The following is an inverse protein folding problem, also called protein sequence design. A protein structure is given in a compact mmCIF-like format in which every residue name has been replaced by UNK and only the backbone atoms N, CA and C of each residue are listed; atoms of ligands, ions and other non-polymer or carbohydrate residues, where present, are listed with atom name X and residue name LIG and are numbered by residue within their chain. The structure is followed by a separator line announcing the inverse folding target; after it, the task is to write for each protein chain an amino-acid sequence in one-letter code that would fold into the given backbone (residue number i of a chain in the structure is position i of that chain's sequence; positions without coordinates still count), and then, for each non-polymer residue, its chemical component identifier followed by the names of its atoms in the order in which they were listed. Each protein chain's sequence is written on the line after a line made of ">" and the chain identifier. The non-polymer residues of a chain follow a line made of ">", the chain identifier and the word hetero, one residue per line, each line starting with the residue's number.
data_IF_870817598827
#
_entry.id   IF_870817598827
#
_cell.length_a   1.000
_cell.length_b   1.000
_cell.length_c   1.000
_cell.angle_alpha   90.00
_cell.angle_beta   90.00
_cell.angle_gamma   90.00
#
_symmetry.space_group_name_H-M   'P 1'
#
loop_
_entity.id
_entity.type
_entity.pdbx_description
1 polymer ?
#
# COMPACT_ATOMS: atom_id res chain seq x y z
N UNK A 1 17.28 25.99 -22.05
CA UNK A 1 17.38 25.44 -20.61
C UNK A 1 15.57 25.88 -20.62
N UNK A 2 14.65 24.97 -21.28
CA UNK A 2 12.65 25.18 -20.83
C UNK A 2 12.36 24.74 -20.07
N UNK A 3 12.45 25.82 -18.42
CA UNK A 3 11.90 25.01 -17.52
C UNK A 3 10.09 24.88 -17.63
N UNK A 4 9.98 23.66 -17.61
CA UNK A 4 8.46 23.51 -18.12
C UNK A 4 7.84 23.62 -16.74
N UNK A 5 7.39 24.50 -16.47
CA UNK A 5 5.96 25.30 -15.70
C UNK A 5 4.73 24.07 -16.06
N UNK A 6 5.05 23.20 -15.47
CA UNK A 6 3.73 22.23 -14.83
C UNK A 6 2.66 22.92 -14.54
N UNK A 7 1.60 23.12 -15.20
CA UNK A 7 0.33 24.18 -14.75
C UNK A 7 0.01 22.75 -13.38
N UNK A 8 -0.81 23.16 -11.96
CA UNK A 8 -1.21 22.11 -11.79
C UNK A 8 -2.37 21.23 -11.78
N UNK A 9 -3.01 22.40 -12.38
CA UNK A 9 -4.37 22.00 -12.60
C UNK A 9 -4.38 20.88 -13.78
N UNK A 10 -3.35 20.52 -14.96
CA UNK A 10 -2.76 19.92 -15.90
C UNK A 10 -2.44 18.23 -15.15
N UNK A 11 -1.65 18.45 -14.31
CA UNK A 11 -1.05 17.11 -13.55
C UNK A 11 -2.27 15.89 -12.80
N UNK A 12 -3.23 17.19 -12.14
CA UNK A 12 -4.58 16.68 -11.58
C UNK A 12 -5.48 15.79 -12.48
N UNK A 13 -5.35 16.88 -13.56
CA UNK A 13 -6.78 15.81 -14.90
C UNK A 13 -5.82 14.84 -15.34
N UNK A 14 -4.47 14.80 -15.51
CA UNK A 14 -3.56 13.49 -16.08
C UNK A 14 -3.67 12.66 -15.07
N UNK A 15 -3.52 12.51 -14.03
CA UNK A 15 -3.42 11.83 -12.79
C UNK A 15 -5.29 11.10 -13.01
N UNK A 16 -6.23 12.02 -13.21
CA UNK A 16 -7.48 11.59 -12.94
C UNK A 16 -7.85 11.03 -14.57
N UNK A 17 -7.09 11.06 -15.81
CA UNK A 17 -7.37 10.36 -16.42
C UNK A 17 -6.68 9.02 -17.00
N UNK A 18 -5.37 8.91 -15.96
CA UNK A 18 -4.90 7.61 -15.84
C UNK A 18 -5.55 6.54 -14.78
N UNK A 19 -6.01 7.09 -13.96
CA UNK A 19 -7.47 6.55 -13.54
C UNK A 19 -8.59 5.55 -14.05
N UNK A 20 -8.78 6.16 -14.86
CA UNK A 20 -10.15 6.09 -15.43
C UNK A 20 -9.39 5.08 -16.83
N UNK A 21 -8.30 5.28 -17.32
CA UNK A 21 -8.04 4.66 -18.69
C UNK A 21 -7.01 3.14 -18.20
N UNK A 22 -6.36 3.45 -17.10
CA UNK A 22 -5.32 2.45 -16.68
C UNK A 22 -6.48 0.96 -16.26
N UNK A 23 -7.29 0.71 -16.18
CA UNK A 23 -8.54 -0.83 -16.25
C UNK A 23 -8.45 -0.59 -17.75
N UNK A 24 -8.86 0.00 -18.62
CA UNK A 24 -9.34 -0.28 -20.05
C UNK A 24 -8.04 -0.77 -20.69
N UNK A 25 -6.50 0.35 -20.41
CA UNK A 25 -5.12 -0.11 -21.21
C UNK A 25 -4.91 -1.52 -20.88
N UNK A 26 -5.09 -1.83 -19.42
CA UNK A 26 -4.43 -3.49 -18.92
C UNK A 26 -5.44 -4.56 -19.15
N UNK A 27 -7.24 -4.17 -19.36
CA UNK A 27 -7.94 -5.20 -20.03
C UNK A 27 -7.52 -5.53 -21.84
N UNK A 28 -7.40 -4.33 -22.26
CA UNK A 28 -7.04 -4.30 -23.98
C UNK A 28 -5.37 -4.90 -23.96
N UNK A 29 -4.74 -5.41 -23.05
CA UNK A 29 -3.82 -5.85 -23.48
C UNK A 29 -3.62 -7.20 -23.15
N UNK A 30 -4.64 -8.13 -22.63
CA UNK A 30 -5.25 -9.40 -22.45
C UNK A 30 -6.15 -9.28 -23.42
N UNK A 31 -7.43 -9.21 -23.43
CA UNK A 31 -8.62 -9.21 -23.81
C UNK A 31 -9.24 -8.06 -24.61
N UNK A 32 -10.02 -8.54 -26.01
CA UNK A 32 -10.42 -7.23 -26.08
C UNK A 32 -11.30 -6.39 -26.56
N UNK A 33 -11.22 -5.09 -25.83
CA UNK A 33 -12.49 -4.64 -25.63
C UNK A 33 -13.81 -4.55 -26.17
N UNK A 34 -14.76 -3.88 -25.69
CA UNK A 34 -15.97 -3.77 -25.99
C UNK A 34 -16.02 -2.52 -26.81
N UNK A 35 -17.13 -2.19 -27.49
CA UNK A 35 -16.90 -1.12 -29.06
C UNK A 35 -17.56 -0.27 -27.26
N UNK A 36 -17.76 0.21 -26.87
CA UNK A 36 -18.21 1.18 -25.96
C UNK A 36 -17.20 1.36 -24.93
N UNK A 37 -16.24 0.52 -24.58
CA UNK A 37 -15.15 0.66 -23.43
C UNK A 37 -13.83 1.37 -24.68
N UNK A 38 -13.25 1.00 -25.66
CA UNK A 38 -12.41 1.50 -27.13
C UNK A 38 -13.19 2.89 -27.35
N UNK A 39 -14.09 2.87 -27.38
CA UNK A 39 -14.99 4.41 -27.62
C UNK A 39 -14.35 5.33 -26.44
N UNK A 40 -14.50 4.87 -25.34
CA UNK A 40 -14.15 5.65 -24.01
C UNK A 40 -12.66 5.54 -24.03
N UNK A 41 -11.66 4.87 -24.42
CA UNK A 41 -10.16 4.62 -24.12
C UNK A 41 -9.94 5.86 -25.54
N UNK A 42 -10.52 5.66 -26.78
CA UNK A 42 -9.83 6.69 -27.92
C UNK A 42 -10.42 8.59 -26.76
N UNK A 43 -11.70 8.69 -26.97
CA UNK A 43 -11.45 9.75 -26.12
C UNK A 43 -10.91 10.47 -25.31
N UNK A 44 -10.15 9.55 -24.26
CA UNK A 44 -9.51 9.80 -23.15
C UNK A 44 -7.74 9.97 -23.47
N UNK A 45 -8.02 8.85 -24.57
CA UNK A 45 -6.53 9.53 -25.43
C UNK A 45 -6.62 10.81 -26.35
N UNK A 46 -7.59 10.66 -27.12
CA UNK A 46 -8.18 11.85 -27.41
C UNK A 46 -7.53 13.33 -26.76
N UNK A 47 -8.07 13.27 -25.74
CA UNK A 47 -8.09 14.15 -24.66
C UNK A 47 -6.51 14.70 -23.87
N UNK A 48 -5.85 12.99 -24.08
CA UNK A 48 -4.84 13.02 -23.60
C UNK A 48 -3.82 12.49 -24.06
N UNK A 49 -2.53 12.93 -24.81
CA UNK A 49 -1.82 12.07 -26.15
C UNK A 49 -0.91 11.65 -25.12
N UNK A 50 -0.03 11.56 -23.98
CA UNK A 50 0.44 11.02 -22.97
C UNK A 50 0.52 10.01 -22.79
N UNK A 51 -1.21 9.36 -22.50
CA UNK A 51 -1.66 8.48 -22.57
C UNK A 51 -1.57 6.93 -23.38
N UNK A 52 -1.38 7.39 -24.73
CA UNK A 52 -1.00 7.00 -25.85
C UNK A 52 0.50 6.50 -25.35
N UNK A 53 1.26 6.94 -24.98
CA UNK A 53 3.10 6.93 -24.96
C UNK A 53 2.89 5.81 -24.15
N UNK A 54 2.04 6.21 -22.72
CA UNK A 54 2.38 4.72 -22.10
C UNK A 54 1.54 3.58 -22.58
N UNK A 55 0.48 3.55 -22.90
CA UNK A 55 0.17 2.09 -23.54
C UNK A 55 0.62 1.94 -24.30
N UNK A 56 1.87 2.33 -25.40
CA UNK A 56 2.21 1.29 -25.89
C UNK A 56 3.86 1.03 -25.32
N UNK A 57 4.11 1.93 -24.52
CA UNK A 57 5.15 1.56 -23.46
C UNK A 57 4.85 -0.01 -22.80
N UNK A 58 3.83 -0.09 -22.37
CA UNK A 58 3.16 -1.16 -21.55
C UNK A 58 3.23 -2.55 -22.52
N UNK A 59 2.93 -1.90 -23.84
CA UNK A 59 2.55 -2.80 -24.76
C UNK A 59 4.08 -3.30 -25.05
N UNK A 60 5.10 -2.43 -25.65
CA UNK A 60 6.35 -2.91 -25.74
C UNK A 60 7.13 -3.75 -23.97
N UNK A 61 6.69 -3.79 -23.62
CA UNK A 61 7.44 -4.22 -22.30
C UNK A 61 6.72 -5.62 -21.66
N UNK A 62 5.46 -6.12 -22.24
CA UNK A 62 4.34 -7.61 -22.17
C UNK A 62 5.62 -8.60 -22.77
N UNK A 63 5.91 -8.49 -24.04
CA UNK A 63 6.64 -9.74 -24.70
C UNK A 63 7.83 -9.49 -24.06
N UNK A 64 8.53 -9.10 -22.97
CA UNK A 64 10.11 -8.97 -21.86
C UNK A 64 9.72 -10.33 -20.81
N UNK A 65 8.03 -9.86 -20.52
CA UNK A 65 7.95 -10.84 -19.25
C UNK A 65 7.96 -12.53 -20.04
N UNK A 66 8.80 -13.08 -20.16
CA UNK A 66 8.59 -14.93 -20.19
C UNK A 66 7.91 -15.12 -18.79
N UNK A 67 6.96 -15.53 -18.51
CA UNK A 67 6.23 -16.64 -17.51
C UNK A 67 6.68 -17.85 -18.03
N UNK A 68 7.57 -18.53 -17.15
CA UNK A 68 8.12 -19.73 -17.14
C UNK A 68 6.57 -20.29 -16.36
N UNK A 69 5.81 -21.16 -17.86
CA UNK A 69 4.89 -21.96 -17.98
C UNK A 69 5.70 -23.40 -17.32
N UNK A 70 5.40 -23.09 -15.97
CA UNK A 70 5.80 -24.68 -15.33
C UNK A 70 4.76 -25.36 -15.36
N UNK A 71 4.48 -26.30 -16.17
CA UNK A 71 3.56 -27.93 -16.76
C UNK A 71 3.50 -28.25 -15.26
N UNK A 72 2.88 -27.79 -14.19
CA UNK A 72 1.97 -27.99 -13.22
C UNK A 72 0.86 -28.96 -13.14
N UNK A 73 1.29 -30.20 -13.34
CA UNK A 73 0.12 -31.65 -13.87
C UNK A 73 -0.43 -32.09 -12.19
N UNK A 74 -0.61 -31.13 -11.30
CA UNK A 74 -1.30 -31.54 -9.68
C UNK A 74 -2.82 -31.14 -10.02
N UNK A 75 -4.02 -31.51 -9.18
CA UNK A 75 -5.44 -31.57 -9.07
C UNK A 75 -4.93 -30.26 -8.21
N UNK A 76 -5.46 -29.08 -8.37
CA UNK A 76 -5.68 -27.99 -7.04
C UNK A 76 -7.17 -28.44 -6.33
N UNK A 77 -7.95 -28.91 -7.03
CA UNK A 77 -9.31 -29.91 -6.15
C UNK A 77 -9.12 -29.86 -5.01
N UNK A 78 -8.59 -31.17 -4.48
CA UNK A 78 -8.45 -31.01 -3.07
C UNK A 78 -8.31 -30.20 -2.12
N UNK A 79 -7.05 -29.46 -2.48
CA UNK A 79 -6.80 -28.43 -1.67
C UNK A 79 -7.19 -27.16 -1.51
N UNK A 80 -7.95 -26.77 -2.62
CA UNK A 80 -9.09 -25.60 -3.10
C UNK A 80 -10.42 -26.13 -1.69
N UNK A 81 -10.96 -27.27 -2.30
CA UNK A 81 -12.29 -27.74 -1.29
C UNK A 81 -11.70 -27.71 0.22
N UNK A 82 -10.86 -28.12 0.58
CA UNK A 82 -10.22 -27.98 1.73
C UNK A 82 -10.05 -26.67 2.83
N UNK A 83 -9.54 -25.63 1.94
CA UNK A 83 -9.60 -24.26 2.07
C UNK A 83 -10.94 -23.52 1.67
N UNK A 84 -11.84 -24.22 1.27
CA UNK A 84 -12.80 -23.41 1.22
C UNK A 84 -13.87 -24.18 2.50
N UNK A 85 -13.76 -25.12 2.43
CA UNK A 85 -14.49 -25.81 3.74
C UNK A 85 -14.03 -25.18 5.09
N UNK A 86 -12.78 -25.01 5.50
CA UNK A 86 -11.98 -24.32 6.60
C UNK A 86 -12.29 -22.75 6.55
N UNK A 87 -12.36 -21.87 5.19
CA UNK A 87 -13.02 -20.90 5.92
C UNK A 87 -14.09 -20.60 5.52
N UNK A 88 -15.07 -21.68 5.42
CA UNK A 88 -17.03 -21.97 5.44
C UNK A 88 -17.31 -22.24 6.61
N UNK A 89 -16.11 -23.10 7.93
CA UNK A 89 -16.32 -23.22 9.17
C UNK A 89 -15.75 -22.32 9.99
N UNK A 90 -15.17 -21.05 9.75
CA UNK A 90 -14.56 -19.82 10.38
C UNK A 90 -15.71 -19.06 10.28
N UNK A 91 -16.08 -18.80 8.99
CA UNK A 91 -17.78 -18.09 8.81
C UNK A 91 -18.63 -18.39 9.26
N UNK A 92 -18.40 -19.40 9.46
CA UNK A 92 -19.88 -20.08 10.56
C UNK A 92 -20.09 -19.95 12.09
N UNK A 93 -18.76 -19.65 13.28
CA UNK A 93 -18.75 -19.86 13.97
C UNK A 93 -19.30 -18.03 14.66
N UNK A 94 -20.15 -18.39 15.26
CA UNK A 94 -20.77 -17.11 16.16
C UNK A 94 -19.64 -16.84 17.12
N UNK A 95 -19.12 -15.36 17.16
CA UNK A 95 -18.32 -15.55 18.70
C UNK A 95 -18.85 -15.53 19.90
N UNK A 96 -18.62 -16.31 20.36
CA UNK A 96 -18.63 -16.38 22.21
C UNK A 96 -17.53 -16.18 22.26
N UNK A 97 -16.82 -14.92 23.01
CA UNK A 97 -16.09 -14.53 23.79
C UNK A 97 -15.23 -15.45 25.20
N UNK A 98 -16.01 -16.65 25.43
CA UNK A 98 -15.79 -17.37 26.30
C UNK A 98 -14.93 -18.71 25.69
N UNK A 99 -14.98 -18.93 24.91
CA UNK A 99 -14.49 -19.93 23.81
C UNK A 99 -13.06 -20.21 23.66
N UNK A 100 -12.53 -19.17 23.96
CA UNK A 100 -10.90 -18.57 23.76
C UNK A 100 -9.72 -19.19 24.61
N UNK A 101 -10.60 -19.23 26.06
CA UNK A 101 -9.25 -19.77 27.21
C UNK A 101 -9.47 -21.31 27.19
N UNK A 102 -9.97 -21.74 26.54
CA UNK A 102 -10.25 -23.17 26.03
C UNK A 102 -9.34 -24.00 25.48
N UNK A 103 -9.21 -23.61 24.10
CA UNK A 103 -8.53 -23.61 22.76
C UNK A 103 -6.69 -23.34 23.21
N UNK A 104 -6.45 -22.28 23.69
CA UNK A 104 -5.37 -22.24 23.67
C UNK A 104 -4.35 -22.77 24.94
N UNK A 105 -5.08 -23.56 26.01
CA UNK A 105 -4.75 -24.49 27.31
C UNK A 105 -4.78 -25.95 26.71
N UNK A 106 -5.43 -26.28 25.38
CA UNK A 106 -5.45 -27.56 24.77
C UNK A 106 -4.73 -28.09 23.72
N UNK A 107 -3.67 -26.24 23.17
CA UNK A 107 -2.82 -26.58 22.08
C UNK A 107 -1.39 -26.66 22.57
N UNK A 108 -1.30 -26.05 23.67
CA UNK A 108 -0.21 -25.99 24.40
C UNK A 108 0.25 -27.16 25.01
N UNK A 109 -0.11 -27.74 25.53
CA UNK A 109 -0.57 -29.01 26.11
C UNK A 109 -0.12 -30.52 24.76
N UNK A 110 -0.80 -30.22 23.57
CA UNK A 110 -0.21 -31.07 22.25
C UNK A 110 1.24 -30.65 21.94
N UNK A 111 1.40 -29.62 22.10
CA UNK A 111 3.28 -28.95 21.69
C UNK A 111 4.02 -29.29 22.88
N UNK A 112 3.73 -29.31 23.90
CA UNK A 112 4.29 -29.89 24.66
C UNK A 112 4.54 -31.48 24.94
N UNK A 113 3.65 -32.72 24.68
CA UNK A 113 3.59 -33.56 24.59
C UNK A 113 4.44 -34.27 23.05
N UNK A 114 4.49 -33.27 21.74
CA UNK A 114 5.13 -33.39 20.97
C UNK A 114 6.64 -33.25 20.84
N UNK A 115 7.15 -32.27 21.58
CA UNK A 115 8.63 -31.86 21.97
C UNK A 115 9.24 -33.17 22.21
N UNK A 116 7.95 -33.27 23.42
CA UNK A 116 8.91 -34.71 24.22
C UNK A 116 9.23 -35.93 23.53
N UNK A 117 8.33 -36.67 22.68
CA UNK A 117 8.37 -37.75 22.10
C UNK A 117 9.68 -37.44 20.82
N UNK A 118 9.70 -36.35 20.05
CA UNK A 118 11.07 -35.92 19.15
C UNK A 118 12.30 -35.91 20.27
N UNK A 119 11.99 -35.82 21.39
CA UNK A 119 13.66 -35.90 21.91
C UNK A 119 14.28 -36.85 22.35
N UNK A 120 13.33 -37.96 22.73
CA UNK A 120 13.63 -39.69 23.11
C UNK A 120 13.54 -40.32 22.33
N UNK A 121 13.18 -39.97 20.99
CA UNK A 121 13.33 -40.76 19.90
C UNK A 121 14.55 -41.12 18.85
N UNK A 122 15.28 -39.28 19.16
CA UNK A 122 16.61 -39.17 18.67
C UNK A 122 17.67 -39.60 19.13
N UNK A 123 17.27 -40.79 20.00
CA UNK A 123 18.53 -40.69 20.70
C UNK A 123 19.29 -42.13 19.67
N UNK A 124 20.34 -41.86 19.75
CA UNK A 124 21.57 -43.30 18.65
C UNK A 124 20.87 -44.33 17.54
N UNK A 125 21.75 -43.81 16.66
CA UNK A 125 22.13 -44.84 15.70
C UNK A 125 23.40 -44.22 14.43
N UNK A 126 24.19 -44.11 15.14
CA UNK A 126 25.69 -44.04 13.82
C UNK A 126 25.77 -45.14 12.97
N UNK A 127 26.69 -44.62 12.08
CA UNK A 127 27.52 -45.33 11.29
C UNK A 127 26.55 -45.81 9.60
N UNK A 128 26.84 -44.68 8.68
CA UNK A 128 26.19 -45.14 7.23
C UNK A 128 27.14 -44.09 6.34
N UNK A 129 28.18 -44.29 6.27
CA UNK A 129 28.94 -43.25 5.19
C UNK A 129 27.75 -42.90 3.95
N UNK A 130 27.34 -42.30 3.47
CA UNK A 130 26.80 -41.32 2.41
C UNK A 130 27.84 -40.86 1.81
N UNK A 131 28.09 -40.42 0.46
CA UNK A 131 29.20 -39.45 0.01
C UNK A 131 28.31 -38.78 -0.29
N UNK A 132 29.24 -37.03 0.14
CA UNK A 132 28.45 -35.77 -0.67
C UNK A 132 28.51 -35.65 -1.46
N UNK A 133 27.20 -35.70 -2.38
CA UNK A 133 27.39 -34.85 -4.07
C UNK A 133 27.56 -33.83 -3.87
N UNK A 134 28.98 -33.23 -4.30
CA UNK A 134 29.17 -31.30 -4.58
C UNK A 134 28.40 -30.70 -5.23
N UNK A 135 26.91 -30.31 -5.43
CA UNK A 135 26.48 -29.40 -6.06
C UNK A 135 25.23 -28.54 -5.49
N UNK A 136 25.72 -27.57 -3.95
CA UNK A 136 24.67 -26.45 -4.06
C UNK A 136 25.97 -25.74 -3.73
N UNK A 137 26.79 -24.98 -4.05
CA UNK A 137 27.55 -23.61 -3.53
C UNK A 137 26.36 -23.30 -2.79
N UNK A 138 26.69 -23.19 -1.57
CA UNK A 138 26.23 -22.33 -0.32
C UNK A 138 26.90 -21.29 -0.55
N UNK A 139 26.54 -20.17 -1.26
CA UNK A 139 26.70 -19.41 -1.56
C UNK A 139 27.24 -18.73 0.15
N UNK A 140 28.09 -18.52 0.52
CA UNK A 140 28.45 -18.07 1.71
C UNK A 140 27.97 -16.88 2.11
N UNK A 141 27.10 -17.27 3.23
CA UNK A 141 25.78 -16.50 3.28
C UNK A 141 26.67 -14.87 3.68
N UNK A 142 26.54 -13.45 2.70
CA UNK A 142 27.31 -12.19 2.88
C UNK A 142 27.38 -11.67 3.86
N UNK A 143 28.53 -10.87 4.42
CA UNK A 143 28.54 -10.37 5.46
C UNK A 143 27.08 -9.22 6.02
N UNK A 144 26.63 -8.40 5.04
CA UNK A 144 25.15 -7.98 5.48
C UNK A 144 24.39 -9.10 5.37
N UNK A 145 24.36 -10.13 4.67
CA UNK A 145 22.96 -10.97 5.02
C UNK A 145 22.41 -12.08 6.38
N UNK A 146 23.90 -11.98 6.76
CA UNK A 146 23.84 -11.95 8.50
C UNK A 146 24.08 -11.46 9.28
N UNK A 147 24.09 -10.47 8.94
CA UNK A 147 23.65 -8.59 10.08
C UNK A 147 22.22 -8.45 9.55
N UNK A 148 21.52 -8.92 8.16
CA UNK A 148 20.39 -8.71 8.39
C UNK A 148 19.49 -9.71 9.48
N UNK A 149 20.21 -10.81 9.51
CA UNK A 149 19.05 -11.72 10.26
C UNK A 149 19.21 -11.24 12.01
N UNK A 150 20.79 -10.76 12.31
CA UNK A 150 20.90 -10.22 13.91
C UNK A 150 19.76 -8.96 13.86
N UNK A 151 19.76 -7.93 12.86
CA UNK A 151 18.76 -7.34 12.39
C UNK A 151 17.38 -7.51 13.45
N UNK A 152 16.95 -8.41 12.33
CA UNK A 152 15.63 -9.05 12.98
C UNK A 152 15.52 -9.56 14.14
N UNK A 153 16.64 -10.04 15.11
CA UNK A 153 16.62 -10.33 16.18
C UNK A 153 16.44 -8.95 17.45
N UNK A 154 17.19 -8.01 16.64
CA UNK A 154 16.90 -6.43 17.37
C UNK A 154 15.77 -6.20 17.32
N UNK A 155 14.74 -6.08 16.35
CA UNK A 155 13.63 -5.57 16.11
C UNK A 155 12.69 -6.54 16.70
N UNK A 156 12.85 -7.81 17.23
CA UNK A 156 11.97 -8.30 17.86
C UNK A 156 12.14 -8.57 19.15
N UNK A 157 13.22 -7.66 19.59
CA UNK A 157 13.57 -7.12 21.33
C UNK A 157 13.26 -5.61 21.28
N UNK A 158 12.51 -4.79 19.87
CA UNK A 158 12.31 -3.55 19.85
C UNK A 158 13.61 -2.76 20.07
N UNK A 159 14.40 -2.88 20.13
CA UNK A 159 15.79 -2.69 19.92
C UNK A 159 15.93 -1.83 18.39
N UNK A 160 15.30 -1.27 18.37
CA UNK A 160 15.07 -0.52 16.60
C UNK A 160 16.14 0.83 16.59
N UNK A 161 16.58 1.18 17.73
CA UNK A 161 18.10 2.19 17.59
C UNK A 161 18.97 1.74 17.24
N UNK A 162 19.68 0.53 17.86
CA UNK A 162 20.44 -0.35 17.81
C UNK A 162 20.34 -0.94 16.47
N UNK A 163 19.49 -1.75 16.41
CA UNK A 163 19.26 -2.00 14.54
C UNK A 163 19.53 -1.22 13.30
N UNK A 164 19.16 -0.10 13.61
CA UNK A 164 18.99 0.52 12.67
C UNK A 164 20.60 1.28 12.78
N UNK A 165 21.28 1.16 13.57
CA UNK A 165 22.54 2.10 13.60
C UNK A 165 23.29 1.00 13.21
N UNK A 166 23.61 -0.47 13.54
CA UNK A 166 24.39 -1.68 13.03
C UNK A 166 23.97 -1.36 11.68
N UNK A 167 22.57 -1.42 11.38
CA UNK A 167 22.27 -1.57 9.74
C UNK A 167 23.28 -0.82 8.44
N UNK A 168 23.21 0.70 9.15
CA UNK A 168 23.34 2.09 8.87
C UNK A 168 25.16 2.07 8.92
N UNK A 169 26.29 1.33 9.66
CA UNK A 169 27.40 0.69 9.50
C UNK A 169 27.72 -0.04 8.66
N UNK A 170 27.18 -1.26 8.32
CA UNK A 170 27.09 -2.37 7.80
C UNK A 170 26.89 -1.79 6.26
N UNK A 171 25.95 -1.80 5.68
CA UNK A 171 25.57 -0.81 4.18
C UNK A 171 26.59 -0.02 3.79
N UNK A 172 27.49 0.93 4.85
CA UNK A 172 28.42 1.69 4.67
C UNK A 172 29.69 1.33 4.11
N UNK A 173 29.67 0.09 5.07
CA UNK A 173 31.28 -0.72 4.74
C UNK A 173 31.40 -1.68 3.59
N UNK A 174 30.24 -2.44 3.25
CA UNK A 174 29.65 -2.96 2.62
C UNK A 174 28.88 -2.70 0.64
N UNK A 175 29.34 -1.41 0.16
CA UNK A 175 28.77 -1.03 -0.67
C UNK A 175 28.09 -1.99 -1.97
N UNK A 176 28.88 -2.91 -2.47
CA UNK A 176 29.21 -4.03 -3.48
C UNK A 176 28.49 -5.28 -3.02
N UNK A 177 28.14 -5.26 -1.76
CA UNK A 177 27.06 -6.40 -1.04
C UNK A 177 26.57 -6.72 -2.06
N UNK A 178 25.51 -8.11 -2.59
CA UNK A 178 24.27 -8.45 -3.06
C UNK A 178 23.51 -8.55 -2.37
N UNK A 179 23.41 -8.34 -0.47
CA UNK A 179 22.39 -7.82 -0.21
C UNK A 179 22.09 -6.50 0.11
N UNK A 180 23.06 -5.49 -0.35
CA UNK A 180 23.23 -3.99 0.14
C UNK A 180 22.11 -3.36 -0.12
N UNK A 181 21.45 -4.16 -1.25
CA UNK A 181 19.61 -3.45 -1.83
C UNK A 181 18.64 -3.46 -0.57
N UNK A 182 18.57 -4.91 -0.21
CA UNK A 182 17.87 -5.13 0.87
C UNK A 182 18.22 -4.74 2.33
N UNK A 183 19.59 -4.52 2.62
CA UNK A 183 20.10 -3.82 3.49
C UNK A 183 19.39 -2.52 3.85
N UNK A 184 19.46 -1.81 2.71
CA UNK A 184 18.56 -0.39 2.32
C UNK A 184 17.63 -0.09 2.47
N UNK A 185 17.08 -1.19 2.07
CA UNK A 185 15.24 -1.21 2.25
C UNK A 185 14.90 -1.34 3.51
N UNK A 186 15.33 -2.36 4.59
CA UNK A 186 15.20 -2.29 5.92
C UNK A 186 15.27 -1.53 6.92
N UNK A 187 17.01 -0.76 6.58
CA UNK A 187 16.85 0.06 6.98
C UNK A 187 16.05 1.39 7.04
N UNK A 188 15.37 1.68 5.82
CA UNK A 188 14.45 3.14 5.48
C UNK A 188 13.28 2.91 6.00
N UNK A 189 12.65 1.18 6.16
CA UNK A 189 11.42 0.54 7.22
C UNK A 189 11.78 0.68 8.22
N UNK A 190 12.94 0.86 9.10
CA UNK A 190 12.94 0.70 10.22
C UNK A 190 12.92 2.13 11.13
N UNK A 191 13.81 3.32 9.87
CA UNK A 191 13.73 4.64 10.25
C UNK A 191 12.44 5.32 9.55
N UNK A 192 11.38 4.90 8.95
CA UNK A 192 10.12 5.23 8.52
C UNK A 192 9.33 4.90 9.85
N UNK A 193 9.41 3.28 9.83
CA UNK A 193 8.25 2.73 10.73
C UNK A 193 8.60 3.06 12.50
N UNK A 194 9.27 2.69 12.70
CA UNK A 194 9.62 2.58 14.12
C UNK A 194 10.19 3.63 14.90
N UNK A 195 11.07 4.43 13.98
CA UNK A 195 11.87 5.30 14.76
C UNK A 195 11.57 6.66 14.03
N UNK A 196 10.52 7.04 13.19
CA UNK A 196 10.21 8.49 12.82
C UNK A 196 11.35 9.55 12.29
N UNK A 197 12.28 8.79 11.60
CA UNK A 197 13.62 9.44 11.50
C UNK A 197 13.02 9.29 10.07
N UNK A 198 12.23 10.38 9.65
CA UNK A 198 11.81 10.20 8.18
C UNK A 198 12.99 11.22 7.40
N UNK A 199 13.65 12.00 7.96
CA UNK A 199 15.18 12.44 7.01
C UNK A 199 15.83 11.49 6.89
N UNK A 200 15.88 10.63 7.29
CA UNK A 200 17.35 9.30 7.04
C UNK A 200 16.07 8.30 6.87
N UNK A 201 15.07 7.65 6.51
CA UNK A 201 14.65 7.31 5.69
C UNK A 201 14.40 8.06 4.33
N UNK A 202 14.18 9.16 3.69
CA UNK A 202 14.27 9.51 3.14
C UNK A 202 15.57 9.85 2.07
N UNK A 203 16.75 9.78 2.91
CA UNK A 203 18.17 9.49 2.35
C UNK A 203 18.42 7.67 1.49
N UNK A 204 17.67 6.99 2.99
CA UNK A 204 17.82 5.44 2.02
C UNK A 204 17.09 5.26 0.79
N UNK A 205 15.58 5.97 0.95
CA UNK A 205 14.90 5.34 -0.02
C UNK A 205 15.72 5.83 -1.18
N UNK A 206 16.30 7.25 -1.01
CA UNK A 206 17.07 7.91 -2.58
C UNK A 206 18.08 7.05 -2.99
N UNK A 207 19.20 6.44 -1.89
CA UNK A 207 19.98 6.16 -2.55
C UNK A 207 19.25 4.40 -3.07
N UNK A 208 19.14 4.02 -2.58
CA UNK A 208 18.19 2.66 -3.18
C UNK A 208 17.66 2.84 -4.34
N UNK A 209 16.96 3.90 -4.91
CA UNK A 209 16.19 4.24 -5.69
C UNK A 209 17.60 4.66 -6.96
N UNK A 210 18.52 5.16 -6.48
CA UNK A 210 19.93 5.70 -6.93
C UNK A 210 20.73 4.71 -7.79
N UNK A 211 20.53 3.63 -6.53
CA UNK A 211 22.15 2.55 -6.91
C UNK A 211 21.58 0.84 -7.30
N UNK A 212 20.09 1.21 -6.53
CA UNK A 212 19.65 -0.37 -6.76
C UNK A 212 18.05 -0.19 -7.62
N UNK A 213 17.64 0.36 -8.48
CA UNK A 213 16.32 0.71 -9.26
C UNK A 213 15.98 -0.48 -9.90
N UNK A 214 16.11 -1.62 -9.59
CA UNK A 214 15.73 -2.72 -10.03
C UNK A 214 14.20 -3.29 -8.24
N UNK A 215 15.46 -3.45 -7.63
CA UNK A 215 14.64 -3.82 -5.82
C UNK A 215 14.04 -2.58 -5.88
N UNK A 216 14.25 -1.33 -6.79
CA UNK A 216 13.42 -0.43 -5.78
C UNK A 216 11.86 -0.19 -6.48
N UNK A 217 11.94 -0.27 -7.25
CA UNK A 217 10.84 -0.80 -8.33
C UNK A 217 9.75 -2.38 -8.59
N UNK A 218 10.95 -3.18 -7.86
CA UNK A 218 9.83 -4.57 -7.41
C UNK A 218 9.24 -4.66 -5.99
N UNK A 219 9.53 -3.14 -5.22
CA UNK A 219 8.97 -3.06 -4.11
C UNK A 219 7.70 -1.60 -3.99
N UNK A 220 6.51 -1.85 -4.62
CA UNK A 220 5.59 -1.22 -4.88
C UNK A 220 5.37 -0.01 -3.56
N UNK A 221 5.71 -0.61 -2.44
CA UNK A 221 5.57 1.02 -0.97
C UNK A 221 6.32 1.59 -0.92
N UNK A 222 8.01 0.99 -1.65
CA UNK A 222 9.31 2.27 -1.60
C UNK A 222 8.58 3.12 -1.88
N UNK A 223 7.82 2.88 -3.60
CA UNK A 223 7.82 4.00 -4.53
C UNK A 223 6.76 5.12 -3.58
N UNK A 224 5.72 4.85 -2.91
CA UNK A 224 4.89 4.83 -2.42
C UNK A 224 5.33 5.92 -1.23
N UNK A 225 6.02 5.75 -0.53
CA UNK A 225 6.72 5.54 0.63
C UNK A 225 8.01 7.11 0.51
N UNK A 226 8.85 6.84 -0.68
CA UNK A 226 9.57 7.70 -1.23
C UNK A 226 8.38 8.84 -1.84
N UNK A 227 7.58 8.55 -1.90
CA UNK A 227 6.82 10.33 -2.91
C UNK A 227 6.39 10.44 -1.92
N UNK A 228 5.76 9.92 -0.53
CA UNK A 228 5.25 11.01 0.53
C UNK A 228 6.42 11.58 0.83
N UNK A 229 7.66 11.24 1.09
CA UNK A 229 8.46 11.50 1.76
C UNK A 229 8.72 12.92 0.90
N UNK A 230 8.76 12.27 0.06
CA UNK A 230 9.58 13.79 -0.97
C UNK A 230 8.24 14.93 -1.17
N UNK A 231 6.83 14.47 -1.05
CA UNK A 231 6.00 15.80 -0.92
C UNK A 231 6.21 16.28 0.44
N UNK A 232 6.42 15.72 1.71
CA UNK A 232 6.77 16.32 3.24
C UNK A 232 8.22 17.07 3.37
N UNK A 233 9.27 16.70 2.53
CA UNK A 233 10.24 17.50 2.56
C UNK A 233 10.36 18.54 3.02
N UNK A 234 9.67 19.76 1.97
CA UNK A 234 9.20 21.25 2.30
C UNK A 234 8.39 21.61 3.98
N UNK A 235 7.94 20.52 4.21
CA UNK A 235 6.85 20.73 5.63
C UNK A 235 7.66 20.14 6.36
N UNK A 236 9.47 19.60 6.68
CA UNK A 236 10.37 19.21 7.33
C UNK A 236 9.27 17.89 7.74
N UNK A 237 8.58 17.40 7.30
CA UNK A 237 7.92 16.11 7.69
C UNK A 237 6.77 16.18 8.43
N UNK A 238 6.24 17.10 8.57
CA UNK A 238 5.35 17.46 9.61
C UNK A 238 4.36 16.59 9.45
N UNK A 239 3.71 16.86 8.47
CA UNK A 239 2.23 15.98 7.71
C UNK A 239 2.28 14.45 7.69
N UNK A 240 3.22 13.95 7.82
CA UNK A 240 3.86 12.29 7.89
C UNK A 240 3.62 12.38 9.50
N UNK A 241 4.25 12.91 10.47
CA UNK A 241 4.31 12.52 11.74
C UNK A 241 2.88 12.88 12.24
N UNK A 242 1.95 14.13 12.15
CA UNK A 242 1.03 13.47 12.29
C UNK A 242 -0.01 12.76 11.40
N UNK A 243 -0.03 12.25 10.72
CA UNK A 243 -1.14 10.91 10.20
C UNK A 243 -0.46 9.93 11.33
N UNK A 244 0.80 9.54 11.57
CA UNK A 244 1.23 7.93 12.30
C UNK A 244 0.90 8.72 13.75
N UNK A 245 0.83 10.09 14.30
CA UNK A 245 -0.07 10.32 15.49
C UNK A 245 -1.77 10.12 15.35
N UNK A 246 -1.81 10.41 14.08
CA UNK A 246 -3.26 10.33 14.45
C UNK A 246 -3.60 8.79 14.30
N UNK A 247 -3.54 8.43 13.61
CA UNK A 247 -3.45 6.45 13.87
C UNK A 247 -3.13 6.00 15.24
N UNK A 248 -2.37 6.78 16.21
CA UNK A 248 -1.83 6.00 17.48
C UNK A 248 -2.97 6.96 18.65
N UNK A 249 -3.71 7.73 18.28
CA UNK A 249 -4.80 8.77 19.00
C UNK A 249 -5.95 7.75 19.78
N UNK A 250 -6.04 8.23 20.81
CA UNK A 250 -7.30 7.87 21.65
C UNK A 250 -8.71 7.90 20.74
N UNK A 251 -8.81 8.94 20.18
CA UNK A 251 -9.72 9.30 19.00
C UNK A 251 -8.99 9.19 17.39
N UNK A 252 -8.92 8.60 16.60
CA UNK A 252 -8.47 8.53 15.46
C UNK A 252 -9.09 9.33 14.47
N UNK A 253 -10.29 9.01 14.18
CA UNK A 253 -11.25 9.66 13.28
C UNK A 253 -11.07 11.29 13.81
N UNK A 254 -11.82 11.82 14.88
CA UNK A 254 -11.03 12.96 15.14
C UNK A 254 -9.33 13.76 14.72
N UNK A 255 -8.39 13.41 15.19
CA UNK A 255 -6.95 13.43 14.96
C UNK A 255 -6.86 13.33 13.29
N UNK A 256 -7.43 12.65 12.45
CA UNK A 256 -7.76 12.90 10.94
C UNK A 256 -8.31 13.95 10.26
N UNK A 257 -9.36 14.20 11.63
CA UNK A 257 -10.36 15.23 11.03
C UNK A 257 -9.39 16.60 10.85
N UNK A 258 -8.54 16.65 12.04
CA UNK A 258 -7.50 17.66 12.35
C UNK A 258 -6.62 18.18 10.84
N UNK A 259 -6.19 17.07 10.27
CA UNK A 259 -5.41 16.58 9.52
C UNK A 259 -6.24 16.96 7.79
N UNK A 260 -7.20 16.95 7.88
CA UNK A 260 -8.32 17.51 6.60
C UNK A 260 -8.86 18.99 6.88
N UNK A 261 -8.58 19.52 8.01
CA UNK A 261 -8.57 21.11 8.00
C UNK A 261 -6.75 21.60 8.16
N UNK A 262 -6.13 21.47 7.93
CA UNK A 262 -4.86 21.59 8.10
C UNK A 262 -4.30 21.24 6.82
N UNK A 263 -4.41 20.50 6.02
CA UNK A 263 -3.97 19.65 4.64
C UNK A 263 -5.17 19.44 4.09
N UNK A 264 -6.29 20.30 3.67
CA UNK A 264 -7.54 20.20 3.01
C UNK A 264 -7.27 19.57 1.05
N UNK A 265 -5.96 20.20 0.72
CA UNK A 265 -5.74 19.44 -0.74
C UNK A 265 -4.88 19.36 -0.95
N UNK A 266 -3.79 18.85 0.24
CA UNK A 266 -2.87 18.27 -0.65
C UNK A 266 -2.65 16.51 -0.13
N UNK A 267 -1.99 16.02 -0.32
CA UNK A 267 -1.72 14.25 -0.34
C UNK A 267 -1.94 14.01 1.37
N UNK A 268 -2.08 14.53 1.91
CA UNK A 268 -2.19 14.14 3.42
C UNK A 268 -3.47 14.19 3.62
N UNK A 269 -4.28 15.11 2.96
CA UNK A 269 -5.88 15.26 3.21
C UNK A 269 -6.60 13.96 2.51
N UNK A 270 -5.70 13.40 1.50
CA UNK A 270 -6.14 12.23 0.41
C UNK A 270 -5.75 10.96 1.72
N UNK A 271 -4.87 10.66 2.19
CA UNK A 271 -4.30 9.88 2.90
C UNK A 271 -5.41 9.91 4.73
N UNK A 272 -5.36 10.82 5.09
CA UNK A 272 -6.17 11.12 6.05
C UNK A 272 -7.76 10.71 5.79
N UNK A 273 -8.25 10.95 4.43
CA UNK A 273 -9.57 10.40 4.40
C UNK A 273 -9.78 8.92 4.10
N UNK A 274 -8.37 8.49 3.43
CA UNK A 274 -8.27 6.88 3.39
C UNK A 274 -8.31 6.14 4.90
N UNK A 275 -7.82 6.24 5.52
CA UNK A 275 -7.46 6.05 6.96
C UNK A 275 -8.74 6.46 7.40
N UNK A 276 -9.54 7.57 7.18
CA UNK A 276 -10.78 7.43 8.30
C UNK A 276 -11.57 6.54 7.62
N UNK A 277 -11.66 6.15 5.74
CA UNK A 277 -12.75 5.64 5.16
C UNK A 277 -12.44 4.50 5.91
N UNK A 278 -11.15 4.19 5.97
CA UNK A 278 -11.27 2.73 6.42
C UNK A 278 -11.43 1.72 7.87
N UNK A 279 -11.77 3.17 8.69
CA UNK A 279 -11.97 3.06 10.20
C UNK A 279 -13.55 2.88 10.25
N UNK A 280 -14.30 3.75 9.31
CA UNK A 280 -15.48 3.17 8.98
C UNK A 280 -16.09 1.95 8.51
N UNK A 281 -15.46 1.55 7.17
CA UNK A 281 -15.70 0.62 6.58
C UNK A 281 -15.82 -0.62 7.81
N UNK A 282 -17.27 -0.93 7.76
CA UNK A 282 -17.11 -2.75 8.46
C UNK A 282 -16.32 -3.60 7.60
N UNK A 283 -15.97 -4.48 8.21
CA UNK A 283 -15.42 -5.89 7.23
C UNK A 283 -16.37 -6.37 6.64
N UNK A 284 -17.15 -5.89 6.33
CA UNK A 284 -18.17 -7.08 5.88
C UNK A 284 -17.82 -8.05 4.45
N UNK A 285 -16.47 -8.15 4.47
CA UNK A 285 -16.03 -8.80 3.08
C UNK A 285 -16.67 -8.34 1.62
N UNK A 286 -17.76 -7.73 1.74
CA UNK A 286 -17.71 -7.28 0.46
C UNK A 286 -17.49 -5.80 0.39
N UNK A 287 -16.94 -5.55 -0.84
CA UNK A 287 -16.00 -4.14 -1.05
C UNK A 287 -16.89 -2.68 -0.73
N UNK A 288 -16.41 -2.22 0.29
CA UNK A 288 -17.24 -1.22 0.57
C UNK A 288 -17.59 -0.16 -0.40
N UNK A 289 -18.91 -0.06 -0.32
CA UNK A 289 -19.56 1.35 -1.69
C UNK A 289 -18.70 2.70 -0.89
N UNK A 290 -17.88 3.27 -1.59
CA UNK A 290 -16.76 3.91 -1.17
C UNK A 290 -17.96 5.29 -0.89
N UNK A 291 -18.90 5.46 -1.52
CA UNK A 291 -20.16 7.01 -1.35
C UNK A 291 -20.80 6.44 -0.02
N UNK A 292 -21.29 5.45 0.30
CA UNK A 292 -21.67 4.99 1.58
C UNK A 292 -20.69 5.31 2.91
N UNK A 293 -19.46 5.25 2.55
CA UNK A 293 -18.74 4.87 3.54
C UNK A 293 -18.18 6.25 4.02
N UNK A 294 -18.44 7.06 2.81
CA UNK A 294 -17.69 8.52 3.36
C UNK A 294 -19.07 9.47 3.52
N UNK A 295 -20.29 9.16 3.07
CA UNK A 295 -21.68 9.71 4.25
C UNK A 295 -21.82 9.10 5.19
N UNK A 296 -21.64 7.98 5.91
CA UNK A 296 -21.40 7.68 6.99
C UNK A 296 -20.48 8.72 7.70
N UNK A 297 -19.00 8.69 7.38
CA UNK A 297 -17.87 9.54 7.55
C UNK A 297 -18.49 11.56 8.10
N UNK A 298 -18.74 11.69 7.00
CA UNK A 298 -19.90 13.06 6.89
C UNK A 298 -20.99 13.09 8.15
N UNK A 299 -21.52 12.11 8.88
CA UNK A 299 -22.02 11.95 9.87
C UNK A 299 -21.38 12.06 11.30
N UNK A 300 -20.00 11.68 11.11
CA UNK A 300 -19.25 11.60 12.25
C UNK A 300 -18.39 12.64 12.27
N UNK A 301 -17.94 13.39 11.60
CA UNK A 301 -17.66 14.59 11.59
C UNK A 301 -18.26 16.06 12.27
N UNK A 302 -17.53 17.38 12.83
CA UNK A 302 -17.63 17.77 13.15
C UNK A 302 -17.07 19.21 12.94
N UNK A 303 -16.49 19.05 11.91
CA UNK A 303 -15.57 20.32 11.59
C UNK A 303 -15.57 20.61 10.04
N UNK A 304 -16.29 22.08 9.87
CA UNK A 304 -16.61 22.46 8.64
C UNK A 304 -16.02 22.49 7.32
N UNK A 305 -14.86 22.69 7.39
CA UNK A 305 -14.07 22.10 6.21
C UNK A 305 -13.88 20.73 6.00
N UNK A 306 -13.54 19.96 7.29
CA UNK A 306 -13.74 18.48 6.63
C UNK A 306 -14.48 17.77 6.29
N UNK A 307 -15.69 18.25 6.94
CA UNK A 307 -16.66 18.34 5.60
C UNK A 307 -16.95 18.51 4.33
N UNK A 308 -16.65 19.64 4.02
CA UNK A 308 -16.48 20.01 2.78
C UNK A 308 -15.71 19.46 2.03
N UNK A 309 -14.88 19.27 2.36
CA UNK A 309 -13.49 18.25 2.12
C UNK A 309 -14.16 16.90 1.44
N UNK A 310 -14.80 15.98 2.55
CA UNK A 310 -15.60 15.15 2.34
C UNK A 310 -17.02 14.87 1.50
N UNK A 311 -17.56 16.36 1.42
CA UNK A 311 -18.63 16.63 0.64
C UNK A 311 -18.28 16.69 -1.05
N UNK A 312 -17.05 17.03 -1.44
CA UNK A 312 -16.17 17.03 -2.67
C UNK A 312 -16.00 15.77 -3.13
N UNK A 313 -15.72 14.92 -2.43
CA UNK A 313 -15.13 13.37 -2.46
C UNK A 313 -16.25 12.74 -2.76
N UNK A 314 -17.09 12.87 -2.06
CA UNK A 314 -18.59 12.25 -2.06
C UNK A 314 -18.81 12.28 -4.05
N UNK A 315 -19.08 13.94 -4.08
CA UNK A 315 -19.23 14.25 -5.21
C UNK A 315 -18.83 13.99 -6.38
N UNK A 316 -17.65 13.63 -6.27
CA UNK A 316 -16.33 12.83 -7.36
C UNK A 316 -16.76 11.44 -7.46
N UNK A 317 -17.26 10.10 -6.18
CA UNK A 317 -17.24 8.76 -6.15
C UNK A 317 -19.15 9.62 -7.21
N UNK A 318 -19.73 10.26 -6.82
CA UNK A 318 -21.28 10.18 -7.82
C UNK A 318 -20.88 10.35 -8.89
N UNK A 319 -20.00 10.96 -9.63
CA UNK A 319 -19.97 11.52 -10.72
C UNK A 319 -18.72 10.61 -11.60
N UNK A 320 -18.16 9.95 -11.58
CA UNK A 320 -16.79 9.21 -11.87
C UNK A 320 -17.62 8.08 -11.68
N UNK A 321 -18.25 7.31 -10.76
CA UNK A 321 -18.49 6.10 -10.28
C UNK A 321 -19.49 5.62 -10.49
N UNK A 322 -20.66 5.95 -10.06
CA UNK A 322 -22.05 6.02 -10.22
C UNK A 322 -22.64 6.28 -11.12
N UNK A 323 -21.74 7.27 -11.50
CA UNK A 323 -22.88 8.04 -12.99
C UNK A 323 -24.25 8.99 -12.44
N UNK A 324 -24.26 9.19 -11.31
CA UNK A 324 -25.51 9.68 -10.91
C UNK A 324 -25.03 11.37 -10.66
N UNK A 325 -25.43 12.06 -11.57
CA UNK A 325 -25.02 13.58 -11.69
C UNK A 325 -25.32 14.20 -11.06
N UNK A 326 -26.85 14.27 -10.35
CA UNK A 326 -27.77 15.05 -9.85
C UNK A 326 -27.26 14.77 -8.29
N UNK A 327 -27.02 13.80 -7.77
CA UNK A 327 -26.27 13.37 -6.52
C UNK A 327 -24.91 14.21 -6.32
N UNK A 328 -24.10 14.14 -7.51
CA UNK A 328 -22.93 14.64 -7.52
C UNK A 328 -22.72 16.19 -7.49
N UNK A 329 -24.34 17.08 -8.24
CA UNK A 329 -24.42 18.34 -7.84
C UNK A 329 -24.31 18.61 -7.14
N UNK A 330 -25.26 18.16 -6.30
CA UNK A 330 -25.89 18.62 -4.62
C UNK A 330 -24.83 19.07 -3.80
N UNK A 331 -23.63 17.80 -3.82
CA UNK A 331 -22.50 17.58 -2.84
C UNK A 331 -21.10 19.06 -3.89
N UNK A 332 -21.38 18.90 -4.63
CA UNK A 332 -20.83 20.36 -5.06
C UNK A 332 -20.56 21.29 -4.77
N UNK A 333 -22.21 21.24 -5.07
CA UNK A 333 -23.19 22.96 -4.11
C UNK A 333 -22.32 23.16 -3.33
N UNK A 334 -22.69 22.07 -2.18
CA UNK A 334 -22.11 22.47 -0.84
C UNK A 334 -21.13 22.95 -0.55
N UNK A 335 -19.88 21.76 -1.41
CA UNK A 335 -18.55 22.35 -1.33
C UNK A 335 -18.74 23.42 -1.62
N UNK A 336 -19.00 23.95 -2.60
CA UNK A 336 -18.17 24.86 -3.47
C UNK A 336 -18.52 26.70 -2.26
N UNK A 337 -19.80 26.14 -1.40
CA UNK A 337 -20.14 27.24 -0.08
C UNK A 337 -18.66 26.93 1.24
N UNK A 338 -17.91 26.60 0.78
CA UNK A 338 -16.82 26.03 1.40
C UNK A 338 -15.93 27.25 2.18
N UNK A 339 -15.59 27.63 3.73
CA UNK A 339 -14.77 28.49 3.88
C UNK A 339 -13.43 28.85 3.26
N UNK A 340 -13.14 27.32 2.78
CA UNK A 340 -11.22 27.30 2.22
C UNK A 340 -11.37 27.60 0.63
N UNK A 341 -11.08 28.54 0.35
CA UNK A 341 -11.22 29.18 -0.78
C UNK A 341 -10.69 27.83 -2.23
N UNK A 342 -9.84 27.46 -1.99
CA UNK A 342 -9.22 26.41 -2.73
C UNK A 342 -10.12 25.23 -3.13
N UNK A 343 -10.91 24.96 -1.83
CA UNK A 343 -12.26 24.01 -1.90
C UNK A 343 -13.13 24.12 -2.75
N UNK A 344 -13.34 25.25 -2.17
CA UNK A 344 -14.81 26.07 -3.03
C UNK A 344 -14.41 26.52 -4.84
N UNK A 345 -13.31 26.13 -4.42
CA UNK A 345 -12.90 26.74 -6.49
C UNK A 345 -12.52 25.43 -7.14
N UNK A 346 -12.25 24.37 -6.37
CA UNK A 346 -12.13 22.72 -6.81
C UNK A 346 -13.51 22.55 -7.17
N UNK A 347 -14.86 22.63 -5.97
CA UNK A 347 -16.02 22.44 -6.08
C UNK A 347 -16.61 23.14 -7.51
N UNK A 348 -16.43 24.37 -7.77
CA UNK A 348 -17.06 25.62 -8.66
C UNK A 348 -16.57 24.39 -10.03
N UNK A 349 -15.27 24.25 -10.27
CA UNK A 349 -14.73 23.51 -11.49
C UNK A 349 -15.30 22.24 -11.20
N UNK A 350 -15.54 21.17 -10.66
CA UNK A 350 -16.31 20.30 -10.68
C UNK A 350 -17.38 20.45 -11.58
N UNK A 351 -18.65 21.13 -10.80
CA UNK A 351 -19.89 21.74 -11.08
C UNK A 351 -19.75 21.86 -12.73
N UNK A 352 -18.92 22.87 -13.25
CA UNK A 352 -19.15 23.47 -14.40
C UNK A 352 -18.41 22.46 -15.50
N UNK A 353 -18.09 21.02 -15.11
CA UNK A 353 -17.83 19.83 -15.47
C UNK A 353 -19.31 19.22 -15.89
N UNK A 354 -20.01 19.42 -15.11
CA UNK A 354 -21.19 18.20 -14.74
C UNK A 354 -22.42 19.21 -15.61
N UNK A 355 -21.89 20.34 -16.01
CA UNK A 355 -22.89 21.21 -17.10
C UNK A 355 -22.53 21.11 -18.30
#
# INVERSE_FOLDING_TARGET
>A
MKLFFFDPVSILSLRRARRAAGPLMAQALYEPLSQAEEHKLQLLVERHPELAQEFESLKAFLPRITLQEDDWCGDLMPALRAQIEEQALLRRGVFSRRGINYVFVASALLLGCGLYAFFMLAGDNRTGTVTPSPLRTAQSASALQNELLAVHDFMNQGRYQEAAARLAQEVKLHPDDPAHADALLQLADIQYTHLQQYDKAYESYKELERSHRPVFNSHWDSNRQLRLLSAALPLNFQPIASLEAAARAESPLHAYEHILTEYPEEIWGEEALRAMTLLVSDGSGEAPDQASALQRLSGMCTEPVALDRICLEIGHCYSDRLANREQARDYFRRAAESRHLALADCAREALAHLE
#
